data_IF_962640725470
#
_entry.id   IF_962640725470
#
_cell.length_a   1.000
_cell.length_b   1.000
_cell.length_c   1.000
_cell.angle_alpha   90.00
_cell.angle_beta   90.00
_cell.angle_gamma   90.00
#
_symmetry.space_group_name_H-M   'P 1'
#
loop_
_entity.id
_entity.type
_entity.pdbx_description
1 polymer ?
#
# COMPACT_ATOMS: atom_id res chain seq x y z
N UNK A 1 -20.32 11.15 13.53
CA UNK A 1 -20.01 10.24 13.05
C UNK A 1 -18.59 11.39 12.65
N UNK A 2 -17.39 10.82 12.60
CA UNK A 2 -16.38 11.72 11.99
C UNK A 2 -15.97 11.49 10.89
N UNK A 3 -16.28 12.56 10.12
CA UNK A 3 -15.96 12.63 8.38
C UNK A 3 -14.63 11.74 8.10
N UNK A 4 -14.49 11.05 6.94
CA UNK A 4 -13.68 9.63 6.71
C UNK A 4 -12.20 11.17 6.14
N UNK A 5 -11.12 11.18 6.86
CA UNK A 5 -10.38 12.14 6.54
C UNK A 5 -9.50 11.87 5.09
N UNK A 6 -9.27 12.94 4.36
CA UNK A 6 -9.03 12.86 3.02
C UNK A 6 -7.58 11.82 2.73
N UNK A 7 -7.27 10.75 2.01
CA UNK A 7 -6.53 10.55 0.55
C UNK A 7 -5.28 11.08 1.86
N UNK A 8 -4.88 12.15 1.18
CA UNK A 8 -3.60 12.89 1.34
C UNK A 8 -3.22 12.60 3.05
N UNK A 9 -3.99 13.07 3.66
CA UNK A 9 -3.92 12.90 5.23
C UNK A 9 -3.75 11.94 5.89
N UNK A 10 -4.28 10.80 4.99
CA UNK A 10 -3.87 9.37 5.89
C UNK A 10 -2.63 9.02 5.43
N UNK A 11 -2.10 9.91 4.18
CA UNK A 11 -0.65 9.04 3.70
C UNK A 11 -0.04 10.21 4.31
N UNK A 12 -0.08 11.26 5.09
CA UNK A 12 0.80 12.00 5.58
C UNK A 12 1.02 11.82 7.34
N UNK A 13 -0.53 11.25 7.35
CA UNK A 13 -0.50 10.55 9.14
C UNK A 13 0.47 8.87 8.65
N UNK A 14 0.72 8.61 8.33
CA UNK A 14 1.08 7.18 7.87
C UNK A 14 3.04 7.64 8.02
N UNK A 15 2.77 8.07 7.09
CA UNK A 15 4.71 9.13 7.18
C UNK A 15 4.99 9.62 8.19
N UNK A 16 4.25 10.08 8.86
CA UNK A 16 4.28 10.19 10.35
C UNK A 16 4.31 9.93 11.03
N UNK A 17 3.49 8.74 11.25
CA UNK A 17 3.36 8.04 12.62
C UNK A 17 3.32 6.25 11.91
N UNK A 18 4.12 5.75 11.18
CA UNK A 18 4.40 4.70 10.86
C UNK A 18 3.82 3.46 11.45
N UNK A 19 4.39 3.77 13.08
CA UNK A 19 3.90 2.75 13.70
C UNK A 19 2.59 2.38 14.10
N UNK A 20 1.34 3.45 14.10
CA UNK A 20 -0.08 3.29 13.88
C UNK A 20 -0.78 2.52 13.05
N UNK A 21 0.07 1.92 11.99
CA UNK A 21 -0.64 2.03 10.67
C UNK A 21 0.02 0.17 10.91
N UNK A 22 -1.14 -1.08 10.90
CA UNK A 22 -0.34 -2.54 10.78
C UNK A 22 -1.26 -2.91 9.49
N UNK A 23 -0.44 -3.84 9.15
CA UNK A 23 -0.79 -4.56 7.24
C UNK A 23 -2.09 -5.23 7.87
N UNK A 24 -2.93 -5.64 7.42
CA UNK A 24 -3.84 -6.55 7.90
C UNK A 24 -4.39 -7.38 6.82
N UNK A 25 -4.11 -7.11 5.55
CA UNK A 25 -4.17 -7.60 4.36
C UNK A 25 -2.64 -8.02 3.31
N UNK A 26 -2.00 -8.42 2.77
CA UNK A 26 -1.26 -8.94 1.80
C UNK A 26 -1.90 -9.63 0.79
N UNK A 27 -1.75 -8.98 -0.46
CA UNK A 27 -2.09 -9.83 -1.64
C UNK A 27 -0.43 -10.04 -2.47
N UNK A 28 -0.49 -10.57 -3.42
CA UNK A 28 0.90 -10.52 -4.64
C UNK A 28 0.29 -11.11 -5.31
N UNK A 29 0.30 -10.88 -6.44
CA UNK A 29 -0.11 -10.97 -8.12
C UNK A 29 1.03 -11.13 -9.16
N UNK A 30 0.83 -11.76 -10.20
CA UNK A 30 2.28 -11.86 -11.24
C UNK A 30 1.89 -9.96 -11.71
N UNK A 31 3.12 -9.12 -12.27
CA UNK A 31 2.85 -8.21 -12.44
C UNK A 31 2.82 -8.17 -14.28
N UNK A 32 1.70 -6.97 -14.59
CA UNK A 32 1.03 -6.98 -15.57
C UNK A 32 1.46 -5.82 -16.26
N UNK A 33 2.74 -5.53 -15.78
CA UNK A 33 3.52 -4.53 -16.42
C UNK A 33 4.91 -4.67 -17.30
N UNK A 34 4.86 -4.63 -18.46
CA UNK A 34 5.58 -5.25 -19.75
C UNK A 34 7.13 -4.73 -19.47
N UNK A 35 7.25 -3.33 -18.44
CA UNK A 35 8.62 -2.96 -17.90
C UNK A 35 9.05 -4.10 -17.07
N UNK A 36 7.80 -5.16 -16.07
CA UNK A 36 8.23 -5.81 -14.83
C UNK A 36 8.08 -6.93 -15.43
N UNK A 37 7.96 -7.57 -16.40
CA UNK A 37 7.59 -8.82 -16.96
C UNK A 37 8.55 -9.95 -15.93
N UNK A 38 7.67 -10.77 -15.54
CA UNK A 38 7.71 -11.91 -14.55
C UNK A 38 8.45 -11.61 -13.28
N UNK A 39 8.08 -9.87 -12.52
CA UNK A 39 7.77 -9.89 -11.62
C UNK A 39 6.39 -9.77 -10.58
N UNK A 40 6.14 -9.15 -10.04
CA UNK A 40 5.21 -9.30 -8.79
C UNK A 40 4.58 -8.08 -8.53
N UNK A 41 3.30 -8.06 -8.31
CA UNK A 41 2.24 -6.80 -7.56
C UNK A 41 2.21 -7.16 -6.39
N UNK A 42 2.39 -6.70 -5.17
CA UNK A 42 2.08 -6.74 -4.15
C UNK A 42 1.27 -5.49 -3.58
N UNK A 43 -0.04 -5.79 -2.87
CA UNK A 43 -1.18 -5.10 -2.62
C UNK A 43 -0.97 -5.07 -1.39
N UNK A 44 -0.91 -4.54 -0.25
CA UNK A 44 -0.71 -4.30 1.59
C UNK A 44 -2.15 -3.35 2.01
N UNK A 45 -2.83 -3.61 2.34
CA UNK A 45 -4.09 -3.51 2.91
C UNK A 45 -3.52 -2.93 4.57
N UNK A 46 -3.08 -1.13 5.16
CA UNK A 46 -2.69 -0.71 6.11
C UNK A 46 -4.35 -0.50 7.07
N UNK A 47 -4.09 -0.84 8.04
CA UNK A 47 -5.40 -0.26 8.92
C UNK A 47 -4.59 1.03 10.38
N UNK A 48 -4.72 1.70 10.19
CA UNK A 48 -4.19 2.42 11.37
C UNK A 48 -5.26 2.04 12.82
N UNK A 49 -4.44 1.53 13.90
CA UNK A 49 -4.68 0.89 14.98
C UNK A 49 -6.15 1.54 15.89
N UNK A 50 -5.85 2.78 16.32
CA UNK A 50 -6.57 4.26 16.87
C UNK A 50 -8.25 4.65 16.09
N UNK A 51 -7.94 4.37 14.46
CA UNK A 51 -9.25 5.13 14.04
C UNK A 51 -9.56 3.84 13.19
N UNK A 52 -9.21 2.84 12.93
CA UNK A 52 -9.69 2.05 11.75
C UNK A 52 -9.80 2.34 10.61
N UNK A 53 -9.08 3.72 10.39
CA UNK A 53 -9.00 3.75 8.78
C UNK A 53 -8.20 3.18 7.81
N UNK A 54 -7.70 2.85 6.67
CA UNK A 54 -7.33 2.20 5.74
C UNK A 54 -6.67 2.67 4.60
N UNK A 55 -5.28 2.16 4.21
CA UNK A 55 -4.74 2.76 3.21
C UNK A 55 -4.32 1.61 2.60
N UNK A 56 -3.91 1.63 1.46
CA UNK A 56 -3.55 0.86 0.09
C UNK A 56 -1.91 1.02 -0.26
N UNK A 57 -1.03 0.15 -0.01
CA UNK A 57 0.31 0.46 -0.05
C UNK A 57 0.57 -0.78 -1.12
N UNK A 58 1.40 -0.23 -2.53
CA UNK A 58 1.26 -1.10 -3.50
C UNK A 58 2.91 -0.93 -4.05
N UNK A 59 3.89 -2.23 -4.33
CA UNK A 59 4.64 -2.33 -4.33
C UNK A 59 4.89 -3.27 -5.41
N UNK A 60 5.96 -2.64 -6.57
CA UNK A 60 5.85 -3.57 -7.67
C UNK A 60 7.45 -4.11 -7.50
N UNK A 61 7.72 -5.64 -7.54
CA UNK A 61 9.22 -6.50 -7.34
C UNK A 61 9.68 -6.43 -8.37
N UNK A 62 10.66 -6.72 -8.75
CA UNK A 62 11.39 -7.66 -10.19
C UNK A 62 11.49 -9.29 -9.88
N UNK A 63 11.34 -9.66 -10.67
CA UNK A 63 11.91 -11.73 -10.51
C UNK A 63 12.06 -11.95 -9.87
N UNK A 64 13.34 -11.31 -9.59
CA UNK A 64 14.24 -11.58 -7.97
C UNK A 64 13.74 -11.06 -6.77
N UNK A 65 12.87 -10.40 -6.89
CA UNK A 65 12.20 -9.86 -5.64
C UNK A 65 12.71 -8.73 -5.06
N UNK A 66 13.63 -7.93 -6.06
CA UNK A 66 14.20 -6.43 -5.39
C UNK A 66 12.95 -5.49 -5.93
N UNK A 67 12.87 -4.33 -5.65
CA UNK A 67 11.75 -3.13 -5.71
C UNK A 67 12.20 -2.71 -6.94
N UNK A 68 10.88 -2.94 -7.83
CA UNK A 68 11.26 -2.43 -9.07
C UNK A 68 11.02 -1.20 -9.08
N UNK A 69 10.29 -0.17 -8.49
CA UNK A 69 9.82 0.95 -8.04
C UNK A 69 9.55 1.09 -6.83
N UNK A 70 9.59 2.37 -6.14
CA UNK A 70 9.50 2.95 -4.89
C UNK A 70 8.09 2.87 -4.39
N UNK A 71 7.61 2.19 -3.64
CA UNK A 71 6.08 1.62 -2.83
C UNK A 71 5.30 3.18 -2.90
N UNK A 72 3.96 2.99 -3.81
CA UNK A 72 2.88 4.19 -3.51
C UNK A 72 2.13 3.95 -3.17
N UNK A 73 1.41 5.16 -2.28
CA UNK A 73 -0.36 4.55 -1.92
C UNK A 73 -1.34 4.74 -2.84
N UNK A 74 -2.17 3.86 -2.68
CA UNK A 74 -3.44 3.92 -3.58
C UNK A 74 -4.47 4.30 -3.03
N UNK A 75 -5.89 5.32 -3.20
CA UNK A 75 -7.10 5.70 -2.35
C UNK A 75 -7.89 4.42 -2.47
N UNK A 76 -7.95 3.64 -3.35
CA UNK A 76 -8.72 3.02 -3.34
C UNK A 76 -8.19 1.04 -3.37
N UNK A 77 -8.33 -0.21 -3.14
CA UNK A 77 -8.21 -1.13 -3.41
C UNK A 77 -8.90 -1.61 -4.70
N UNK A 78 -7.90 -2.09 -5.75
CA UNK A 78 -8.31 -2.44 -7.28
C UNK A 78 -7.89 -3.65 -7.21
#
# INVERSE_FOLDING_TARGET
MVAPRAFRELVDDYAANPTRWRVIKTERKPSTNARNKGGASVQEVLENIDGGETLVRHTLLWADGTVFQPSHFRPYWK
#
